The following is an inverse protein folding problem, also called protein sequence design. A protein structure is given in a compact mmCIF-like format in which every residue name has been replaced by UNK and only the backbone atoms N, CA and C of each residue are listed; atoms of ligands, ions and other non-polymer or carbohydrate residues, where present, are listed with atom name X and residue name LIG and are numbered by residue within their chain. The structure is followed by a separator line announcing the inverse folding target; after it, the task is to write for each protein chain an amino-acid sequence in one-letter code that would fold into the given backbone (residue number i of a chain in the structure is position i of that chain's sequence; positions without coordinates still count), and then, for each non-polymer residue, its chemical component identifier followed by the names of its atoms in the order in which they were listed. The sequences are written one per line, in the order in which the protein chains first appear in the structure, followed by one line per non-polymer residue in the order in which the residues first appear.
data_IF_067236837290
#
_entry.id   IF_067236837290
#
_cell.length_a   1.000
_cell.length_b   1.000
_cell.length_c   1.000
_cell.angle_alpha   90.00
_cell.angle_beta   90.00
_cell.angle_gamma   90.00
#
_symmetry.space_group_name_H-M   'P 1'
#
loop_
_entity.id
_entity.type
_entity.pdbx_description
1 polymer ?
#
# COMPACT_ATOMS: atom_id res chain seq x y z
N UNK A 1 15.75 -7.57 4.40
CA UNK A 1 15.80 -6.06 4.29
C UNK A 1 15.13 -6.04 2.86
N UNK A 2 14.03 -6.55 2.54
CA UNK A 2 13.13 -6.38 1.53
C UNK A 2 11.68 -6.41 1.46
N UNK A 3 10.59 -7.00 2.42
CA UNK A 3 9.86 -7.35 2.58
C UNK A 3 8.67 -6.16 2.87
N UNK A 4 9.59 -4.93 3.66
CA UNK A 4 8.50 -3.62 3.71
C UNK A 4 8.70 -3.19 1.97
N UNK A 5 9.84 -2.98 1.16
CA UNK A 5 9.63 -2.38 -0.22
C UNK A 5 8.45 -3.25 -0.84
N UNK A 6 8.56 -4.56 -0.79
CA UNK A 6 7.76 -5.60 -1.67
C UNK A 6 6.00 -5.14 -1.44
N UNK A 7 6.04 -4.96 -0.22
CA UNK A 7 4.69 -4.51 0.59
C UNK A 7 4.06 -3.10 -0.46
N UNK A 8 4.61 -2.27 -0.38
CA UNK A 8 4.55 -0.65 -0.86
C UNK A 8 4.49 -0.85 -2.39
N UNK A 9 5.75 -2.03 -3.46
CA UNK A 9 5.20 -1.85 -4.05
C UNK A 9 4.18 -2.28 -4.98
N UNK A 10 3.16 -2.97 -4.26
CA UNK A 10 2.10 -3.87 -4.55
C UNK A 10 0.55 -2.78 -5.04
N UNK A 11 0.43 -1.96 -4.26
CA UNK A 11 -0.45 -0.93 -4.65
C UNK A 11 0.23 0.10 -5.54
N UNK A 12 1.43 0.34 -5.91
CA UNK A 12 2.09 1.34 -7.14
C UNK A 12 1.53 0.70 -8.31
N UNK A 13 1.74 -0.78 -8.21
CA UNK A 13 1.87 -1.71 -9.25
C UNK A 13 0.36 -2.33 -9.80
N UNK A 14 -0.70 -2.33 -8.37
CA UNK A 14 -1.87 -2.69 -8.93
C UNK A 14 -2.31 -1.17 -9.74
N UNK A 15 -2.06 -0.01 -9.49
CA UNK A 15 -2.03 1.26 -10.05
C UNK A 15 -2.12 1.37 -11.09
N UNK A 16 -0.75 0.87 -11.65
CA UNK A 16 -0.34 1.32 -12.97
C UNK A 16 -1.30 -0.04 -14.14
N UNK A 17 -1.41 -1.24 -13.65
CA UNK A 17 -1.73 -2.65 -13.98
C UNK A 17 -3.00 -2.27 -14.35
N UNK A 18 -3.76 -0.96 -13.14
CA UNK A 18 -5.43 -0.99 -13.24
C UNK A 18 -6.37 -0.84 -14.58
N UNK A 19 -5.37 0.00 -15.28
CA UNK A 19 -5.87 0.46 -16.52
C UNK A 19 -5.98 -1.40 -17.74
N UNK A 20 -4.62 -2.01 -17.18
CA UNK A 20 -4.82 -3.35 -18.65
C UNK A 20 -5.74 -4.58 -17.07
N UNK A 21 -6.21 -4.48 -16.12
CA UNK A 21 -7.19 -5.51 -15.68
C UNK A 21 -8.82 -4.93 -16.30
N UNK A 22 -9.51 -6.49 -17.29
CA UNK A 22 -10.61 -6.50 -17.67
C UNK A 22 -11.83 -6.56 -16.78
N UNK A 23 -11.20 -6.49 -15.16
CA UNK A 23 -12.39 -6.15 -14.19
C UNK A 23 -12.44 -4.82 -13.73
N UNK A 24 -11.55 -4.14 -13.32
CA UNK A 24 -11.21 -2.41 -13.59
C UNK A 24 -11.70 -1.98 -14.56
N UNK A 25 -11.16 -2.12 -15.74
CA UNK A 25 -11.67 -1.67 -17.19
C UNK A 25 -13.15 -2.23 -17.69
N UNK A 26 -14.42 -2.88 -16.63
CA UNK A 26 -15.14 -3.52 -17.60
C UNK A 26 -16.22 -2.62 -17.51
N UNK A 27 -17.49 -2.35 -17.59
CA UNK A 27 -18.44 -1.41 -17.71
C UNK A 27 -19.36 -2.09 -16.60
N UNK A 28 -18.60 -2.24 -15.71
CA UNK A 28 -19.34 -2.22 -14.20
C UNK A 28 -19.72 -1.01 -13.62
N UNK A 29 -20.64 -0.74 -12.97
CA UNK A 29 -20.89 0.48 -12.68
C UNK A 29 -20.99 0.11 -10.84
N UNK A 30 -19.93 0.20 -9.58
CA UNK A 30 -20.03 -0.10 -9.10
C UNK A 30 -20.74 1.58 -7.73
N UNK A 31 -21.92 1.13 -7.17
CA UNK A 31 -22.65 2.56 -6.51
C UNK A 31 -22.73 3.46 -7.73
N UNK A 32 -23.42 3.04 -8.85
CA UNK A 32 -23.38 4.41 -10.18
C UNK A 32 -22.27 5.15 -10.15
N UNK A 33 -20.97 4.47 -10.03
CA UNK A 33 -19.38 5.07 -10.30
C UNK A 33 -18.94 3.86 -11.28
N UNK A 34 -17.67 4.12 -12.01
CA UNK A 34 -17.13 3.23 -13.23
C UNK A 34 -16.51 2.57 -11.65
N UNK A 35 -16.11 1.05 -12.28
CA UNK A 35 -15.22 0.10 -11.44
C UNK A 35 -14.46 0.91 -11.28
N UNK A 36 -13.36 1.69 -12.15
CA UNK A 36 -11.78 2.01 -12.12
C UNK A 36 -12.04 3.20 -11.22
N UNK A 37 -12.62 3.61 -10.33
CA UNK A 37 -12.75 4.86 -9.76
C UNK A 37 -12.53 4.33 -8.35
N UNK A 38 -13.70 3.18 -8.39
CA UNK A 38 -13.60 2.19 -6.78
C UNK A 38 -12.10 1.46 -6.52
N UNK A 39 -11.55 0.90 -7.63
CA UNK A 39 -10.24 0.07 -7.42
C UNK A 39 -9.52 1.40 -7.47
N UNK A 40 -9.39 2.38 -7.98
CA UNK A 40 -8.72 3.36 -8.02
C UNK A 40 -8.36 3.91 -5.97
N UNK A 41 -9.90 4.01 -5.71
CA UNK A 41 -9.61 4.73 -4.56
C UNK A 41 -9.20 3.38 -3.42
N UNK A 42 -9.76 2.19 -3.41
CA UNK A 42 -9.50 1.24 -2.85
C UNK A 42 -8.02 1.22 -3.07
N UNK A 43 -6.91 1.49 -3.80
CA UNK A 43 -5.32 1.02 -3.77
C UNK A 43 -4.78 2.15 -3.19
N UNK A 44 -5.18 3.75 -3.06
CA UNK A 44 -5.13 4.85 -2.77
C UNK A 44 -5.58 4.78 -0.79
N UNK A 45 -5.76 4.43 -0.44
CA UNK A 45 -6.65 3.68 1.11
C UNK A 45 -5.80 2.86 1.24
N UNK A 46 -5.39 1.66 0.44
CA UNK A 46 -4.12 0.48 1.14
C UNK A 46 -2.76 1.33 1.27
N UNK A 47 -2.79 2.20 0.51
CA UNK A 47 -1.50 3.28 0.85
C UNK A 47 -0.63 3.77 1.97
N UNK A 48 -1.82 4.21 2.53
CA UNK A 48 -1.86 5.03 4.34
C UNK A 48 -1.26 4.29 5.15
N UNK A 49 -2.29 2.78 5.37
CA UNK A 49 -1.68 1.85 6.30
C UNK A 49 -0.28 1.11 6.17
N UNK A 50 -0.09 0.95 4.50
CA UNK A 50 1.17 0.44 4.18
C UNK A 50 2.26 1.75 4.82
N UNK A 51 2.28 2.76 4.48
CA UNK A 51 3.09 3.73 4.56
C UNK A 51 3.49 3.97 6.33
N UNK A 52 2.26 4.05 7.19
CA UNK A 52 2.41 3.42 8.31
C UNK A 52 2.81 2.26 8.69
N UNK A 53 2.47 1.53 8.53
CA UNK A 53 3.18 -0.01 8.98
C UNK A 53 5.23 0.31 8.50
N UNK A 54 5.52 0.63 7.18
CA UNK A 54 6.96 0.92 7.02
C UNK A 54 7.43 2.21 8.02
N UNK A 55 6.94 3.06 8.53
CA UNK A 55 7.41 3.77 9.76
C UNK A 55 7.31 3.32 11.53
N UNK A 56 6.34 2.44 11.47
CA UNK A 56 6.46 1.66 12.67
C UNK A 56 7.73 0.37 12.51
N UNK A 57 7.96 -0.31 11.20
CA UNK A 57 8.84 -0.89 10.87
C UNK A 57 10.06 -0.29 10.89
N UNK A 58 10.35 0.73 10.26
CA UNK A 58 11.87 1.57 10.83
C UNK A 58 12.16 1.83 12.51
N UNK A 59 10.86 2.26 13.02
CA UNK A 59 10.79 2.64 14.60
C UNK A 59 11.32 1.88 14.86
N UNK A 60 10.59 0.05 15.68
CA UNK A 60 11.20 -0.94 16.08
C UNK A 60 12.76 -1.23 15.77
N UNK A 61 12.96 -0.99 14.48
CA UNK A 61 14.82 -1.15 13.94
C UNK A 61 15.30 -0.19 15.05
N UNK A 62 14.73 1.17 14.84
CA UNK A 62 16.02 1.96 15.74
C UNK A 62 16.19 2.11 17.16
N UNK A 63 14.86 1.62 18.00
CA UNK A 63 14.71 1.20 18.88
C UNK A 63 15.54 0.10 19.45
N UNK A 64 15.53 -1.58 18.67
CA UNK A 64 16.73 -2.30 18.84
C UNK A 64 18.09 -1.72 18.70
N UNK A 65 18.39 -0.26 18.32
CA UNK A 65 19.63 -0.01 18.27
C UNK A 65 20.48 0.80 19.95
N UNK A 66 19.73 0.68 20.67
CA UNK A 66 19.96 1.93 21.82
C UNK A 66 20.75 0.81 22.86
N UNK A 67 21.82 1.18 23.11
CA UNK A 67 23.12 0.59 23.91
C UNK A 67 22.43 0.45 25.61
N UNK A 68 22.44 -0.55 25.78
CA UNK A 68 22.12 -1.06 27.41
C UNK A 68 22.98 -0.60 28.95
N UNK A 69 23.92 0.44 28.20
CA UNK A 69 24.37 1.45 29.31
C UNK A 69 23.65 3.04 29.40
N UNK A 70 22.79 3.19 29.58
CA UNK A 70 21.91 4.17 30.24
C UNK A 70 20.64 4.11 30.67
N UNK A 71 20.46 2.24 31.12
CA UNK A 71 19.40 1.66 32.11
C UNK A 71 19.81 1.61 33.47
#
# INVERSE_FOLDING_TARGET
MRLPWFLLSVPVVALLAAVWLPFVNGPHLWLGLPSLLVWTVAWVLTLTPGIAYLERCRNSRAANHTPLEER
#
